data_IF_104989909912
#
_entry.id   IF_104989909912
#
_cell.length_a   1.000
_cell.length_b   1.000
_cell.length_c   1.000
_cell.angle_alpha   90.00
_cell.angle_beta   90.00
_cell.angle_gamma   90.00
#
_symmetry.space_group_name_H-M   'P 1'
#
loop_
_entity.id
_entity.type
_entity.pdbx_description
1 polymer ?
#
# COMPACT_ATOMS: atom_id res chain seq x y z
N UNK A 1 -14.31 16.13 32.24
CA UNK A 1 -13.88 14.96 31.84
C UNK A 1 -12.94 15.09 30.25
N UNK A 2 -11.65 14.73 30.52
CA UNK A 2 -10.72 14.62 29.31
C UNK A 2 -11.69 14.22 28.18
N UNK A 3 -11.21 15.04 27.08
CA UNK A 3 -11.83 14.54 25.69
C UNK A 3 -10.55 13.96 24.88
N UNK A 4 -11.17 12.58 24.85
CA UNK A 4 -10.46 12.07 23.13
C UNK A 4 -11.28 12.01 22.15
N UNK A 5 -9.79 12.00 21.25
CA UNK A 5 -10.64 11.73 19.73
C UNK A 5 -9.47 10.76 18.95
N UNK A 6 -9.97 10.40 17.94
CA UNK A 6 -9.73 9.05 17.33
C UNK A 6 -9.38 9.86 15.92
N UNK A 7 -8.27 9.67 15.64
CA UNK A 7 -7.97 10.39 13.48
C UNK A 7 -7.38 8.74 13.18
N UNK A 8 -8.36 8.74 11.85
CA UNK A 8 -7.44 7.49 11.22
C UNK A 8 -6.67 8.24 10.00
N UNK A 9 -5.29 7.74 10.35
CA UNK A 9 -4.38 7.92 8.92
C UNK A 9 -4.29 7.03 7.48
N UNK A 10 -5.23 7.86 6.61
CA UNK A 10 -5.27 7.03 5.29
C UNK A 10 -3.69 7.32 4.13
N UNK A 11 -3.12 6.67 3.45
CA UNK A 11 -2.29 7.30 2.49
C UNK A 11 -2.91 8.40 1.83
N UNK A 12 -4.49 8.33 1.14
CA UNK A 12 -5.18 8.84 0.13
C UNK A 12 -4.90 8.42 -1.11
N UNK A 13 -6.24 9.12 -2.20
CA UNK A 13 -5.81 8.17 -3.41
C UNK A 13 -6.43 9.26 -4.21
N UNK A 14 -6.13 9.18 -5.96
CA UNK A 14 -6.82 9.86 -6.76
C UNK A 14 -7.80 9.25 -6.82
N UNK A 15 -8.30 8.39 -6.50
CA UNK A 15 -9.43 7.63 -6.83
C UNK A 15 -10.87 8.23 -5.84
N UNK A 16 -11.47 8.71 -5.89
CA UNK A 16 -12.77 9.17 -5.31
C UNK A 16 -13.55 7.83 -4.62
N UNK A 17 -14.01 6.75 -5.08
CA UNK A 17 -13.96 5.60 -4.61
C UNK A 17 -13.03 5.00 -3.21
N UNK A 18 -12.04 5.20 -3.91
CA UNK A 18 -10.96 4.65 -2.59
C UNK A 18 -11.25 5.55 -1.48
N UNK A 19 -11.27 6.68 -1.64
CA UNK A 19 -11.73 8.02 -0.54
C UNK A 19 -13.05 7.40 0.12
N UNK A 20 -14.12 7.27 -0.72
CA UNK A 20 -15.48 7.10 -0.07
C UNK A 20 -15.10 5.62 0.56
N UNK A 21 -14.50 4.93 0.25
CA UNK A 21 -14.50 3.48 0.91
C UNK A 21 -13.73 3.84 2.57
N UNK A 22 -12.51 4.46 2.42
CA UNK A 22 -12.08 5.07 3.80
C UNK A 22 -12.87 5.66 4.51
N UNK A 23 -13.37 6.20 3.92
CA UNK A 23 -14.88 6.74 4.91
C UNK A 23 -16.10 6.26 5.37
N UNK A 24 -16.38 5.16 5.02
CA UNK A 24 -17.04 4.32 4.98
C UNK A 24 -16.68 3.35 5.93
N UNK A 25 -15.64 3.32 6.24
CA UNK A 25 -14.73 2.22 7.17
C UNK A 25 -14.98 3.01 8.58
N UNK A 26 -14.36 4.15 8.21
CA UNK A 26 -14.49 5.31 9.66
C UNK A 26 -15.00 5.27 10.26
N UNK A 27 -16.41 5.29 9.15
CA UNK A 27 -17.99 5.57 10.05
C UNK A 27 -18.50 4.22 10.98
N UNK A 28 -18.14 3.21 10.04
CA UNK A 28 -18.29 2.07 10.73
C UNK A 28 -17.56 1.54 11.74
N UNK A 29 -16.21 2.07 12.15
CA UNK A 29 -15.54 2.19 13.19
C UNK A 29 -15.97 2.80 14.27
N UNK A 30 -16.81 4.06 13.64
CA UNK A 30 -17.04 5.31 15.14
C UNK A 30 -18.68 4.46 15.71
N UNK A 31 -19.40 3.96 14.63
CA UNK A 31 -20.38 3.13 15.21
C UNK A 31 -19.95 1.51 15.82
N UNK A 32 -18.95 1.04 15.50
CA UNK A 32 -18.54 -0.29 16.11
C UNK A 32 -18.24 0.15 17.92
N UNK A 33 -17.34 1.33 17.96
CA UNK A 33 -16.32 2.00 19.26
C UNK A 33 -17.42 2.65 19.80
N UNK A 34 -18.75 3.40 19.63
CA UNK A 34 -19.19 4.58 20.17
C UNK A 34 -18.40 5.59 20.13
N UNK A 35 -17.94 6.37 19.43
CA UNK A 35 -16.70 7.28 19.69
C UNK A 35 -16.83 8.41 18.23
N UNK A 36 -16.36 9.04 18.36
CA UNK A 36 -15.80 10.17 17.18
C UNK A 36 -14.74 9.85 16.48
N UNK A 37 -14.70 9.07 15.23
CA UNK A 37 -13.35 8.80 14.59
C UNK A 37 -13.48 10.06 12.97
N UNK A 38 -12.47 10.80 13.04
CA UNK A 38 -11.93 11.54 11.91
C UNK A 38 -10.74 10.85 11.28
N UNK A 39 -10.81 11.63 9.89
CA UNK A 39 -10.15 10.73 9.24
C UNK A 39 -8.98 11.72 8.51
N UNK A 40 -7.95 11.49 8.07
CA UNK A 40 -6.93 12.48 7.62
C UNK A 40 -6.23 11.71 6.28
N UNK A 41 -5.77 12.29 5.58
CA UNK A 41 -4.45 11.65 4.13
C UNK A 41 -3.16 11.90 4.61
N UNK A 42 -2.28 11.62 4.34
CA UNK A 42 -1.05 11.59 3.95
C UNK A 42 -0.55 12.68 2.86
N UNK A 43 -1.06 12.14 1.75
CA UNK A 43 -1.24 13.33 0.13
C UNK A 43 -2.07 12.77 -0.73
N UNK A 44 -2.74 13.59 -1.57
CA UNK A 44 -3.36 12.99 -2.60
C UNK A 44 -5.01 13.55 -2.55
N UNK A 45 -5.41 13.89 -0.94
CA UNK A 45 -6.86 13.45 -0.77
C UNK A 45 -6.59 14.53 0.53
N UNK A 46 -8.03 15.33 0.36
CA UNK A 46 -8.57 15.61 1.57
C UNK A 46 -9.20 15.19 2.19
N UNK A 47 -9.10 15.45 4.07
CA UNK A 47 -8.57 16.39 4.79
C UNK A 47 -7.18 16.00 4.89
N UNK A 48 -6.29 17.06 4.71
CA UNK A 48 -4.43 16.79 5.02
C UNK A 48 -4.06 16.16 6.15
N UNK A 49 -3.44 15.38 6.69
CA UNK A 49 -3.18 14.80 7.88
C UNK A 49 -2.41 15.88 9.09
N UNK A 50 -1.35 17.15 8.73
CA UNK A 50 -1.28 18.02 9.36
C UNK A 50 -2.31 18.80 10.07
N UNK A 51 -3.02 19.44 9.05
CA UNK A 51 -4.27 20.44 9.54
C UNK A 51 -4.92 19.72 10.60
N UNK A 52 -5.64 18.22 9.78
CA UNK A 52 -6.53 17.55 10.72
C UNK A 52 -5.94 17.47 12.02
N UNK A 53 -4.84 17.19 12.80
CA UNK A 53 -3.83 16.27 13.75
C UNK A 53 -4.09 18.05 14.72
N UNK A 54 -3.69 19.05 13.51
CA UNK A 54 -3.53 20.56 14.64
C UNK A 54 -5.20 20.96 14.89
N UNK A 55 -5.98 20.73 14.33
CA UNK A 55 -7.43 21.10 14.55
C UNK A 55 -7.97 20.35 15.50
N UNK A 56 -7.75 19.00 15.54
CA UNK A 56 -8.48 17.90 16.55
C UNK A 56 -7.50 18.20 17.78
N UNK A 57 -6.11 18.33 18.21
CA UNK A 57 -5.49 19.09 19.11
C UNK A 57 -5.68 20.29 19.83
N UNK A 58 -6.37 21.45 19.02
CA UNK A 58 -6.95 22.23 19.49
C UNK A 58 -8.31 22.14 19.96
N UNK A 59 -9.33 21.52 19.03
CA UNK A 59 -10.72 21.16 19.69
C UNK A 59 -10.71 19.90 21.15
N UNK A 60 -9.42 19.13 21.01
CA UNK A 60 -9.48 18.54 22.63
C UNK A 60 -9.46 19.08 23.62
N UNK A 61 -8.54 20.24 23.23
CA UNK A 61 -8.38 21.19 24.95
C UNK A 61 -7.16 20.35 25.70
N UNK A 62 -7.16 20.97 26.77
CA UNK A 62 -6.24 20.67 27.61
C UNK A 62 -6.54 19.29 28.29
N UNK A 63 -5.25 18.73 28.71
CA UNK A 63 -5.43 17.50 29.13
C UNK A 63 -6.39 16.78 28.45
N UNK A 64 -6.74 16.87 27.05
CA UNK A 64 -7.01 15.92 25.96
C UNK A 64 -6.29 14.75 25.58
N UNK A 65 -6.89 13.68 24.95
CA UNK A 65 -6.50 12.56 24.10
C UNK A 65 -6.48 12.99 22.91
N UNK A 66 -5.37 12.60 22.10
CA UNK A 66 -5.47 12.27 20.33
C UNK A 66 -5.05 11.25 20.59
N UNK A 67 -5.25 9.70 19.68
CA UNK A 67 -5.03 8.94 19.36
C UNK A 67 -5.41 8.76 18.00
N UNK A 68 -4.08 8.59 17.04
CA UNK A 68 -3.74 8.02 15.79
C UNK A 68 -3.63 6.54 15.26
N UNK A 69 -4.18 6.35 14.54
CA UNK A 69 -4.24 4.72 13.86
C UNK A 69 -3.79 5.18 12.50
N UNK A 70 -2.54 4.57 12.23
CA UNK A 70 -2.14 4.25 10.58
C UNK A 70 -3.02 3.15 10.34
N UNK A 71 -3.41 3.31 8.95
CA UNK A 71 -4.31 2.85 8.17
C UNK A 71 -4.14 2.01 6.92
N UNK A 72 -2.42 1.11 7.51
CA UNK A 72 -1.58 0.56 6.28
C UNK A 72 -1.63 -0.78 6.28
N UNK A 73 -1.75 -1.55 6.08
CA UNK A 73 -1.10 -3.33 5.98
C UNK A 73 0.53 -3.47 5.63
N UNK A 74 1.46 -2.39 5.18
CA UNK A 74 2.32 -2.51 5.06
C UNK A 74 3.12 -0.86 5.24
N UNK A 75 3.70 -0.70 5.98
CA UNK A 75 3.96 0.93 5.93
C UNK A 75 5.68 1.04 5.62
N UNK A 76 6.01 1.77 4.38
CA UNK A 76 7.57 2.22 4.00
C UNK A 76 7.82 3.48 4.97
N UNK A 77 9.26 2.60 5.36
CA UNK A 77 9.61 3.89 6.53
C UNK A 77 9.42 5.42 6.56
N UNK A 78 9.51 5.59 5.18
CA UNK A 78 9.34 6.97 4.52
C UNK A 78 7.52 7.98 5.40
N UNK A 79 6.93 6.89 5.37
CA UNK A 79 5.43 7.14 5.49
C UNK A 79 5.42 6.89 7.35
N UNK A 80 6.13 6.14 8.08
CA UNK A 80 6.59 5.70 9.61
C UNK A 80 6.91 7.25 10.24
N UNK A 81 7.99 7.61 9.05
CA UNK A 81 8.78 8.61 9.94
C UNK A 81 8.01 9.98 9.97
N UNK A 82 7.17 10.37 8.59
CA UNK A 82 6.65 11.31 8.43
C UNK A 82 5.25 11.23 9.47
N UNK A 83 4.58 10.10 10.03
CA UNK A 83 3.39 10.22 10.65
C UNK A 83 4.01 10.38 12.14
N UNK A 84 5.16 9.90 12.46
CA UNK A 84 5.85 10.10 13.47
C UNK A 84 6.57 11.62 13.67
N UNK A 85 6.82 12.00 13.01
CA UNK A 85 7.10 13.72 13.14
C UNK A 85 6.05 14.62 13.60
N UNK A 86 4.99 14.25 12.51
CA UNK A 86 3.76 15.06 12.60
C UNK A 86 2.92 14.87 13.91
N UNK A 87 3.28 13.93 14.90
CA UNK A 87 2.69 13.68 16.17
C UNK A 87 3.42 14.29 17.03
N UNK A 88 4.83 14.12 16.41
CA UNK A 88 6.13 14.63 18.00
C UNK A 88 5.51 16.71 17.75
N UNK A 89 5.42 16.81 16.42
CA UNK A 89 5.65 18.46 16.65
C UNK A 89 3.76 18.66 17.54
N UNK A 90 2.90 18.03 17.10
CA UNK A 90 1.53 18.18 18.18
C UNK A 90 2.21 18.23 19.20
N UNK A 91 2.64 17.24 19.64
CA UNK A 91 2.94 17.33 21.36
C UNK A 91 3.85 18.45 21.69
N UNK A 92 4.86 19.00 20.73
CA UNK A 92 5.57 19.92 20.96
C UNK A 92 4.50 21.15 21.11
N UNK A 93 3.63 21.63 20.10
CA UNK A 93 3.24 22.51 19.75
C UNK A 93 2.10 22.83 21.22
N UNK A 94 1.16 21.26 21.47
CA UNK A 94 0.45 21.40 22.59
C UNK A 94 0.78 20.45 24.18
N UNK A 95 1.69 20.79 24.83
CA UNK A 95 2.48 20.26 25.88
C UNK A 95 1.39 19.71 26.94
N UNK A 96 0.48 20.13 26.81
CA UNK A 96 -1.07 19.56 27.93
C UNK A 96 -2.04 18.71 27.38
N UNK A 97 -1.47 18.21 26.13
CA UNK A 97 -1.99 17.45 25.33
C UNK A 97 -1.67 15.92 25.65
N UNK A 98 -2.54 14.89 25.32
CA UNK A 98 -1.58 13.35 25.57
C UNK A 98 -1.49 12.97 24.11
N UNK A 99 -1.32 12.44 23.12
CA UNK A 99 -0.89 12.84 21.76
C UNK A 99 -0.18 10.39 21.53
N UNK A 100 -1.35 10.09 21.24
CA UNK A 100 -0.77 8.53 21.14
C UNK A 100 -1.27 8.27 19.86
N UNK A 101 -0.38 7.18 19.59
CA UNK A 101 -0.50 6.48 18.27
C UNK A 101 -0.11 4.83 18.12
N UNK A 102 -0.94 4.31 17.53
CA UNK A 102 -0.77 3.00 17.45
C UNK A 102 0.66 2.28 16.06
N UNK A 103 0.64 1.28 16.26
CA UNK A 103 1.42 0.94 15.10
C UNK A 103 0.10 0.69 14.10
N UNK A 104 0.51 0.26 12.65
CA UNK A 104 -0.24 0.19 11.21
C UNK A 104 -0.37 -1.38 11.43
N UNK A 105 -2.06 -1.42 10.85
CA UNK A 105 -2.50 -2.45 11.03
C UNK A 105 -1.50 -3.85 10.89
N UNK A 106 -0.71 -3.49 9.60
CA UNK A 106 0.23 -4.87 9.68
C UNK A 106 -0.16 -5.96 9.64
N UNK A 107 0.92 -6.57 9.83
CA UNK A 107 0.93 -8.52 9.93
C UNK A 107 -0.04 -8.81 11.26
N UNK A 108 -1.66 -9.49 10.86
CA UNK A 108 -2.19 -9.80 11.67
C UNK A 108 -2.73 -10.84 11.60
N UNK A 109 -3.00 -11.64 12.58
CA UNK A 109 -4.05 -12.98 12.28
C UNK A 109 -5.82 -12.64 11.68
N UNK A 110 -6.49 -11.83 12.29
CA UNK A 110 -7.88 -11.40 12.11
C UNK A 110 -7.26 -11.18 10.46
N UNK A 111 -6.50 -10.24 9.96
CA UNK A 111 -6.26 -10.08 8.53
C UNK A 111 -6.14 -11.30 7.48
N UNK A 112 -5.78 -12.51 8.04
CA UNK A 112 -5.33 -13.66 7.53
C UNK A 112 -6.53 -14.48 7.41
N UNK A 113 -7.24 -14.33 8.29
CA UNK A 113 -8.71 -15.67 8.78
C UNK A 113 -9.43 -14.04 7.61
N UNK A 114 -9.43 -12.89 7.72
CA UNK A 114 -10.30 -12.02 6.17
C UNK A 114 -9.82 -12.45 4.98
N UNK A 115 -8.62 -12.51 4.83
CA UNK A 115 -8.23 -13.08 3.11
C UNK A 115 -8.85 -14.59 3.10
N UNK A 116 -8.73 -15.74 4.11
CA UNK A 116 -9.60 -16.75 4.10
C UNK A 116 -11.08 -16.66 3.82
N UNK A 117 -12.11 -15.79 4.52
CA UNK A 117 -12.98 -15.04 4.07
C UNK A 117 -13.17 -14.89 2.77
N UNK A 118 -12.21 -13.92 2.02
CA UNK A 118 -12.42 -13.52 1.07
C UNK A 118 -12.07 -14.57 -0.31
N UNK A 119 -11.37 -15.40 0.41
CA UNK A 119 -11.10 -16.75 -0.38
C UNK A 119 -12.31 -17.83 -0.85
N UNK A 120 -13.07 -17.67 0.27
CA UNK A 120 -14.50 -18.21 0.52
C UNK A 120 -15.25 -17.82 -0.35
N UNK A 121 -15.58 -16.98 -0.37
CA UNK A 121 -16.44 -16.13 -1.10
C UNK A 121 -16.68 -16.04 -2.87
N UNK A 122 -15.27 -15.82 -3.04
CA UNK A 122 -14.51 -15.76 -3.93
C UNK A 122 -14.91 -17.58 -4.88
N UNK A 123 -14.85 -18.27 -4.13
CA UNK A 123 -14.94 -19.97 -4.36
C UNK A 123 -16.39 -19.82 -4.71
N UNK A 124 -17.08 -19.90 -3.72
CA UNK A 124 -18.63 -19.83 -3.72
C UNK A 124 -19.43 -19.06 -4.62
N UNK A 125 -18.74 -18.06 -5.07
CA UNK A 125 -19.36 -17.88 -6.89
C UNK A 125 -19.12 -18.51 -8.09
N UNK A 126 -18.24 -19.52 -8.10
CA UNK A 126 -18.36 -21.00 -9.56
C UNK A 126 -18.80 -22.15 -8.70
N UNK A 127 -19.76 -22.31 -9.53
CA UNK A 127 -20.77 -24.14 -9.50
C UNK A 127 -19.44 -25.18 -9.57
N UNK A 128 -19.26 -25.83 -8.75
CA UNK A 128 -18.68 -26.89 -8.32
C UNK A 128 -17.36 -26.61 -8.67
N UNK A 129 -16.79 -25.63 -8.02
CA UNK A 129 -15.23 -25.37 -7.95
C UNK A 129 -14.64 -26.29 -7.16
N UNK A 130 -13.69 -26.78 -7.52
CA UNK A 130 -12.12 -27.70 -6.43
C UNK A 130 -12.28 -27.51 -4.91
N UNK A 131 -12.29 -28.87 -4.74
CA UNK A 131 -11.88 -28.72 -3.34
C UNK A 131 -10.95 -27.70 -2.68
N UNK A 132 -10.28 -27.07 -1.42
CA UNK A 132 -9.70 -26.18 -1.37
C UNK A 132 -8.25 -26.49 -1.43
N UNK A 133 -7.41 -28.33 -0.99
CA UNK A 133 -6.56 -29.30 -1.29
C UNK A 133 -6.14 -28.95 -3.07
N UNK A 134 -7.40 -28.37 -4.01
CA UNK A 134 -6.98 -28.54 -5.05
C UNK A 134 -6.15 -27.01 -5.98
N UNK A 135 -6.64 -25.98 -4.82
CA UNK A 135 -6.76 -24.76 -5.12
C UNK A 135 -5.91 -24.15 -4.94
N UNK A 136 -5.06 -22.94 -6.05
CA UNK A 136 -3.51 -22.31 -5.36
C UNK A 136 -4.46 -20.79 -5.12
N UNK A 137 -4.00 -20.35 -3.96
CA UNK A 137 -4.17 -18.90 -3.71
C UNK A 137 -2.81 -17.83 -4.50
N UNK A 138 -2.66 -16.25 -5.08
CA UNK A 138 -2.37 -15.79 -5.57
C UNK A 138 -2.71 -14.87 -4.50
N UNK A 139 -2.07 -14.31 -3.34
CA UNK A 139 -2.22 -13.65 -2.87
C UNK A 139 -1.19 -12.27 -3.81
N UNK A 140 -1.79 -11.06 -3.91
CA UNK A 140 -1.17 -9.78 -4.79
C UNK A 140 -1.36 -8.91 -4.07
N UNK A 141 -0.43 -8.08 -3.63
CA UNK A 141 0.08 -6.81 -2.71
C UNK A 141 0.40 -5.55 -3.56
N UNK A 142 0.41 -4.37 -3.57
CA UNK A 142 0.25 -3.06 -3.94
C UNK A 142 2.02 -3.64 -4.49
N UNK A 143 2.61 -3.76 -3.59
CA UNK A 143 4.23 -2.91 -3.64
C UNK A 143 4.69 -2.02 -3.22
N UNK A 144 6.00 -2.25 -2.69
CA UNK A 144 6.77 -0.87 -2.33
C UNK A 144 8.46 -1.08 -2.21
N UNK A 145 8.99 0.15 -2.29
CA UNK A 145 10.45 0.16 -2.55
C UNK A 145 10.78 -0.61 -1.20
N UNK A 146 9.91 -0.26 -0.17
CA UNK A 146 10.06 -0.81 0.96
C UNK A 146 9.92 -2.26 1.51
N UNK A 147 11.21 -3.12 1.97
CA UNK A 147 11.35 -4.70 1.72
C UNK A 147 10.42 -5.68 2.66
N UNK A 148 10.24 -4.12 3.97
CA UNK A 148 9.48 -5.02 5.24
C UNK A 148 8.32 -4.82 5.35
N UNK A 149 7.47 -3.41 4.31
CA UNK A 149 6.32 -3.64 3.96
C UNK A 149 6.23 -5.20 2.62
N UNK A 150 7.05 -4.89 2.05
CA UNK A 150 6.84 -6.39 0.95
C UNK A 150 6.97 -7.72 1.69
N UNK A 151 7.77 -8.04 2.83
CA UNK A 151 7.63 -9.10 3.49
C UNK A 151 6.82 -9.36 4.48
N UNK A 152 5.77 -8.55 4.80
CA UNK A 152 4.59 -8.47 5.44
C UNK A 152 3.65 -9.08 4.74
N UNK A 153 3.53 -8.58 3.37
CA UNK A 153 2.64 -9.78 2.32
C UNK A 153 2.94 -10.73 2.44
N UNK A 154 4.46 -11.58 2.12
CA UNK A 154 4.82 -12.80 2.17
C UNK A 154 4.38 -13.13 3.39
N UNK A 155 4.98 -12.62 4.68
CA UNK A 155 4.31 -13.11 6.22
C UNK A 155 2.51 -13.82 5.95
N UNK A 156 1.34 -12.67 5.43
CA UNK A 156 0.47 -13.18 5.78
C UNK A 156 0.60 -13.71 4.74
N UNK A 157 0.73 -14.33 3.20
CA UNK A 157 0.71 -15.99 2.43
C UNK A 157 0.98 -16.65 2.88
N UNK A 158 1.98 -16.51 3.65
CA UNK A 158 2.17 -17.73 4.83
C UNK A 158 0.73 -18.41 5.93
N UNK A 159 0.61 -17.26 6.53
CA UNK A 159 -0.21 -17.12 7.58
C UNK A 159 -1.58 -17.77 6.92
N UNK A 160 -2.09 -17.47 5.62
CA UNK A 160 -3.18 -17.17 5.08
C UNK A 160 -2.83 -19.40 4.83
N UNK A 161 -1.88 -19.50 4.32
CA UNK A 161 -1.69 -21.02 3.92
C UNK A 161 -1.51 -21.72 5.24
N UNK A 162 -1.65 -21.46 6.02
CA UNK A 162 -1.52 -22.53 7.75
C UNK A 162 -3.22 -22.63 7.83
N UNK A 163 -3.98 -21.52 7.61
CA UNK A 163 -5.25 -21.85 7.90
C UNK A 163 -6.19 -22.13 6.82
N UNK A 164 -5.62 -22.35 5.63
CA UNK A 164 -6.48 -22.22 4.40
C UNK A 164 -6.68 -23.68 3.84
N UNK A 165 -5.04 -24.41 3.78
CA UNK A 165 -5.48 -25.81 3.40
C UNK A 165 -6.28 -25.84 2.21
N UNK A 166 -5.07 -24.82 1.37
CA UNK A 166 -4.73 -24.58 -0.27
C UNK A 166 -3.57 -25.44 -0.31
N UNK A 167 -3.82 -26.15 -1.58
CA UNK A 167 -2.77 -27.01 -2.42
C UNK A 167 -1.08 -25.69 -2.23
N UNK A 168 -1.57 -24.47 -2.77
CA UNK A 168 0.14 -23.73 -2.44
C UNK A 168 -0.77 -22.00 -2.76
N UNK A 169 0.23 -21.37 -1.80
CA UNK A 169 0.07 -19.82 -1.59
C UNK A 169 1.53 -18.95 -2.17
N UNK A 170 0.78 -18.87 -3.61
CA UNK A 170 2.22 -17.65 -4.14
C UNK A 170 1.93 -16.20 -3.44
N UNK A 171 2.78 -15.64 -3.64
CA UNK A 171 2.99 -14.18 -3.20
C UNK A 171 3.14 -13.17 -4.49
N UNK A 172 2.76 -12.01 -5.30
CA UNK A 172 3.10 -11.70 -6.12
C UNK A 172 2.78 -9.89 -5.64
N UNK A 173 2.98 -8.91 -6.73
CA UNK A 173 2.78 -7.68 -6.00
C UNK A 173 2.87 -6.92 -7.36
N UNK A 174 1.72 -5.97 -7.36
CA UNK A 174 1.10 -5.06 -8.68
C UNK A 174 2.25 -4.14 -9.12
N UNK A 175 2.96 -3.85 -8.41
CA UNK A 175 3.98 -3.07 -8.72
C UNK A 175 5.37 -2.97 -8.09
N UNK A 176 6.43 -2.38 -8.72
CA UNK A 176 8.04 -1.98 -7.61
C UNK A 176 8.52 -3.08 -7.48
N UNK A 177 7.86 -4.04 -7.27
CA UNK A 177 8.79 -5.30 -6.81
C UNK A 177 8.03 -6.42 -7.40
N UNK A 178 8.73 -7.77 -7.47
CA UNK A 178 8.70 -9.26 -7.73
C UNK A 178 8.41 -10.26 -7.42
N UNK A 179 7.99 -11.15 -7.38
CA UNK A 179 7.22 -11.45 -9.07
C UNK A 179 6.29 -10.28 -8.94
N UNK A 180 5.81 -9.93 -10.15
CA UNK A 180 4.71 -9.36 -10.67
C UNK A 180 3.70 -9.94 -10.88
N UNK A 181 2.34 -9.66 -10.86
CA UNK A 181 0.85 -10.30 -10.60
C UNK A 181 0.97 -11.40 -11.65
N UNK A 182 1.49 -10.81 -13.24
CA UNK A 182 1.47 -12.21 -14.09
C UNK A 182 2.37 -13.07 -13.57
N UNK A 183 3.61 -12.90 -13.44
CA UNK A 183 4.76 -13.51 -13.26
C UNK A 183 4.91 -14.59 -12.04
N UNK A 184 3.61 -14.47 -11.31
CA UNK A 184 3.11 -14.95 -9.69
C UNK A 184 1.54 -15.64 -10.17
N UNK A 185 0.87 -15.34 -11.20
CA UNK A 185 -0.36 -16.27 -11.70
C UNK A 185 0.33 -17.45 -12.62
N UNK A 186 1.50 -17.07 -12.88
CA UNK A 186 2.76 -18.49 -14.20
C UNK A 186 3.03 -18.95 -13.25
N UNK A 187 3.49 -18.57 -12.21
CA UNK A 187 4.04 -19.65 -11.29
C UNK A 187 3.18 -20.40 -11.05
N UNK A 188 2.46 -19.97 -10.07
CA UNK A 188 0.77 -20.64 -9.67
C UNK A 188 0.37 -21.89 -10.74
N UNK A 189 0.45 -21.29 -11.80
CA UNK A 189 0.20 -22.31 -12.93
C UNK A 189 1.09 -23.27 -13.21
N UNK A 190 2.53 -22.88 -13.31
CA UNK A 190 3.46 -24.17 -13.46
C UNK A 190 4.01 -24.99 -12.14
N UNK A 191 2.97 -24.83 -11.16
CA UNK A 191 3.28 -25.58 -9.83
C UNK A 191 2.59 -26.47 -10.01
N UNK A 192 1.54 -26.52 -11.08
CA UNK A 192 0.38 -27.44 -11.31
C UNK A 192 -0.87 -27.27 -10.77
N UNK A 193 -0.85 -25.80 -10.46
CA UNK A 193 -2.52 -25.59 -9.83
C UNK A 193 -3.47 -25.94 -10.25
N UNK A 194 -4.28 -26.94 -10.48
CA UNK A 194 -5.72 -27.00 -10.94
C UNK A 194 -7.10 -26.06 -10.87
N UNK A 195 -6.47 -25.16 -9.97
CA UNK A 195 -7.61 -23.95 -9.49
C UNK A 195 -6.90 -22.90 -9.17
N UNK A 196 -6.86 -21.43 -9.26
CA UNK A 196 -6.15 -20.59 -9.39
C UNK A 196 -7.32 -19.51 -8.70
N UNK A 197 -7.05 -18.94 -7.40
CA UNK A 197 -7.81 -17.37 -6.80
C UNK A 197 -6.51 -16.75 -6.68
N UNK A 198 -7.40 -15.08 -7.69
CA UNK A 198 -6.06 -13.95 -7.45
C UNK A 198 -7.12 -12.90 -6.58
N UNK A 199 -6.17 -12.98 -5.33
CA UNK A 199 -6.72 -12.50 -4.10
C UNK A 199 -5.58 -11.25 -4.26
N UNK A 200 -6.52 -9.91 -4.31
CA UNK A 200 -6.24 -8.51 -3.93
C UNK A 200 -6.01 -8.33 -2.04
N UNK A 201 -4.32 -8.17 -1.87
CA UNK A 201 -4.71 -7.97 -0.42
C UNK A 201 -4.06 -6.56 -0.49
N UNK A 202 -5.43 -6.24 -0.68
CA UNK A 202 -5.51 -4.03 -0.34
C UNK A 202 -6.72 -4.37 0.85
N UNK A 203 -6.40 -2.73 1.42
CA UNK A 203 -8.14 -2.39 2.36
C UNK A 203 -8.75 -2.19 1.50
N UNK A 204 -8.88 -1.30 0.30
CA UNK A 204 -10.17 -0.89 -0.35
C UNK A 204 -9.74 -0.72 -1.64
N UNK A 205 -10.86 -0.33 -2.88
CA UNK A 205 -10.73 -0.04 -4.03
C UNK A 205 -10.09 0.92 -4.77
N UNK A 206 -9.48 0.59 -6.15
CA UNK A 206 -8.68 1.41 -6.29
C UNK A 206 -8.17 1.43 -7.90
N UNK A 207 -7.08 2.03 -8.76
CA UNK A 207 -6.45 2.03 -9.67
C UNK A 207 -5.64 0.84 -9.55
N UNK A 208 -4.93 0.90 -8.28
CA UNK A 208 -3.85 -0.43 -7.99
C UNK A 208 -4.85 -1.81 -8.06
N UNK A 209 -5.50 -1.62 -7.52
CA UNK A 209 -7.02 -3.05 -7.83
C UNK A 209 -7.27 -3.40 -9.11
N UNK A 210 -7.57 -2.42 -9.71
CA UNK A 210 -7.78 -2.46 -11.48
C UNK A 210 -6.93 -3.02 -12.34
N UNK A 211 -5.49 -2.62 -12.08
CA UNK A 211 -3.94 -2.76 -12.80
C UNK A 211 -3.88 -3.82 -12.57
N UNK A 212 -3.92 -4.47 -11.39
CA UNK A 212 -3.88 -6.01 -10.76
C UNK A 212 -4.93 -6.97 -11.33
N UNK A 213 -6.29 -6.75 -11.31
CA UNK A 213 -6.66 -7.52 -12.33
C UNK A 213 -6.39 -7.60 -13.60
N UNK A 214 -6.43 -6.34 -13.95
CA UNK A 214 -6.13 -6.75 -15.68
C UNK A 214 -4.66 -7.24 -16.25
N UNK A 215 -3.97 -7.57 -15.24
CA UNK A 215 -2.46 -7.93 -14.92
C UNK A 215 -2.88 -9.43 -15.31
N UNK A 216 -3.56 -10.22 -14.01
CA UNK A 216 -3.93 -11.39 -13.93
C UNK A 216 -4.73 -11.91 -14.86
N UNK A 217 -6.05 -10.73 -15.62
CA UNK A 217 -6.48 -11.50 -16.83
C UNK A 217 -5.75 -11.44 -18.08
N UNK A 218 -4.66 -10.50 -18.45
CA UNK A 218 -3.61 -10.80 -19.37
C UNK A 218 -2.96 -11.62 -19.69
N UNK A 219 -2.35 -12.39 -18.66
CA UNK A 219 -1.93 -13.09 -17.73
C UNK A 219 -2.06 -14.97 -18.23
N UNK A 220 -3.61 -14.65 -17.83
CA UNK A 220 -4.72 -15.65 -17.66
C UNK A 220 -5.02 -16.01 -19.56
N UNK A 221 -5.34 -15.23 -19.81
CA UNK A 221 -5.07 -15.07 -21.22
C UNK A 221 -4.19 -15.87 -22.02
N UNK A 222 -3.28 -15.52 -21.84
CA UNK A 222 -1.58 -16.02 -22.68
C UNK A 222 -2.07 -17.21 -21.88
N UNK A 223 -2.16 -18.03 -21.03
CA UNK A 223 -1.80 -18.80 -20.06
C UNK A 223 -3.27 -20.30 -20.72
N UNK A 224 -4.00 -19.65 -21.01
CA UNK A 224 -5.43 -20.18 -21.34
C UNK A 224 -6.34 -21.16 -19.77
N UNK A 225 -6.28 -20.28 -18.71
CA UNK A 225 -6.58 -20.37 -17.91
C UNK A 225 -7.85 -19.41 -17.72
N UNK A 226 -8.68 -19.76 -16.55
CA UNK A 226 -9.50 -19.17 -16.05
C UNK A 226 -9.45 -19.09 -14.23
N UNK A 227 -8.85 -18.12 -13.66
CA UNK A 227 -8.67 -17.90 -12.53
C UNK A 227 -9.75 -17.54 -11.72
N UNK A 228 -10.24 -17.61 -10.64
CA UNK A 228 -11.21 -17.02 -9.97
C UNK A 228 -10.34 -15.36 -8.89
N UNK A 229 -11.48 -14.39 -9.08
CA UNK A 229 -10.97 -13.15 -8.52
C UNK A 229 -11.82 -13.07 -7.43
N UNK A 230 -10.72 -13.01 -5.87
CA UNK A 230 -11.29 -12.20 -4.21
C UNK A 230 -11.13 -11.03 -4.50
N UNK A 231 -12.67 -10.48 -3.97
CA UNK A 231 -12.32 -9.20 -3.27
C UNK A 231 -11.28 -8.86 -2.78
N UNK A 232 -10.85 -7.22 -2.46
CA UNK A 232 -9.90 -6.93 -1.29
C UNK A 232 -10.69 -6.84 -0.25
N UNK A 233 -9.85 -6.26 0.89
CA UNK A 233 -10.43 -6.64 2.49
C UNK A 233 -11.47 -5.72 2.61
N UNK A 234 -12.10 -5.05 2.33
CA UNK A 234 -13.21 -4.26 1.96
C UNK A 234 -13.21 -3.29 3.52
N UNK A 235 -14.28 -2.36 3.29
CA UNK A 235 -14.45 -1.14 4.77
C UNK A 235 -15.48 -1.95 5.79
N UNK A 236 -16.04 -2.97 4.76
CA UNK A 236 -17.42 -3.52 6.23
C UNK A 236 -17.15 -4.67 6.64
N UNK A 237 -15.86 -5.04 6.54
CA UNK A 237 -15.79 -7.05 7.24
C UNK A 237 -15.44 -6.05 8.70
N UNK A 238 -16.72 -7.55 9.62
CA UNK A 238 -15.91 -7.10 11.09
C UNK A 238 -14.36 -6.98 11.82
N UNK A 239 -13.68 -7.97 11.05
CA UNK A 239 -12.58 -8.61 11.08
C UNK A 239 -12.09 -7.30 10.97
N UNK A 240 -11.96 -6.91 9.87
CA UNK A 240 -11.02 -5.47 9.60
C UNK A 240 -11.49 -3.97 10.80
N UNK A 241 -12.90 -4.24 11.72
CA UNK A 241 -12.77 -2.90 12.66
C UNK A 241 -12.25 -3.02 13.70
N UNK A 242 -12.52 -5.14 13.79
CA UNK A 242 -11.68 -5.52 14.97
C UNK A 242 -10.33 -5.55 14.96
N UNK A 243 -9.15 -5.28 13.97
CA UNK A 243 -7.98 -5.38 13.71
C UNK A 243 -7.79 -3.77 14.24
N UNK A 244 -8.38 -2.97 13.47
CA UNK A 244 -8.55 -1.13 14.01
C UNK A 244 -8.64 -0.92 15.50
N UNK A 245 -10.02 -1.49 16.02
CA UNK A 245 -10.10 -1.45 17.40
C UNK A 245 -9.12 -2.29 18.02
N UNK A 246 -7.93 -3.25 17.87
CA UNK A 246 -6.69 -3.57 18.79
C UNK A 246 -5.60 -2.73 18.47
N UNK A 247 -5.86 -2.24 17.46
CA UNK A 247 -4.39 -0.90 17.00
C UNK A 247 -4.80 0.28 18.14
N UNK A 248 -6.22 0.29 18.15
CA UNK A 248 -6.29 1.81 19.06
C UNK A 248 -6.10 1.42 20.38
N UNK A 249 -6.32 0.10 20.60
CA UNK A 249 -6.29 0.00 21.73
C UNK A 249 -4.48 -0.13 22.51
N UNK A 250 -3.55 -0.67 21.63
CA UNK A 250 -2.46 -0.57 21.76
C UNK A 250 -1.48 0.72 21.85
N UNK A 251 -2.47 1.73 21.05
CA UNK A 251 -1.99 2.98 21.70
C UNK A 251 -2.43 3.79 22.68
N UNK A 252 -3.66 3.34 23.04
CA UNK A 252 -4.31 4.38 24.65
C UNK A 252 -3.18 3.63 25.97
N UNK A 253 -2.92 2.17 25.75
CA UNK A 253 -2.04 1.40 26.62
C UNK A 253 -0.19 1.75 25.94
N UNK A 254 -0.50 2.98 25.70
CA UNK A 254 1.20 3.02 25.51
C UNK A 254 2.30 2.32 24.78
N UNK A 255 1.92 0.68 24.42
CA UNK A 255 2.70 -0.05 23.80
C UNK A 255 2.87 -0.36 22.39
N UNK A 256 2.64 1.12 21.66
CA UNK A 256 2.94 1.20 20.37
C UNK A 256 4.30 1.14 19.79
N UNK A 257 4.70 -0.14 19.29
CA UNK A 257 6.30 -0.63 19.32
C UNK A 257 7.04 0.42 17.68
N UNK A 258 6.05 1.56 17.40
CA UNK A 258 6.50 2.20 16.18
C UNK A 258 7.35 3.38 16.95
N UNK A 259 7.65 4.12 17.72
CA UNK A 259 8.52 4.42 18.71
C UNK A 259 9.76 3.98 18.93
N UNK A 260 9.89 2.89 18.89
CA UNK A 260 10.80 1.55 19.26
C UNK A 260 11.30 1.31 17.97
N UNK A 261 10.71 0.83 16.79
CA UNK A 261 11.35 0.63 15.84
C UNK A 261 12.06 2.09 15.14
N UNK A 262 11.66 2.89 15.12
CA UNK A 262 12.73 3.91 14.51
C UNK A 262 12.91 4.47 15.30
N UNK A 263 13.37 4.31 16.71
CA UNK A 263 14.53 3.92 17.26
C UNK A 263 15.29 3.40 17.04
N UNK A 264 15.23 2.21 17.45
CA UNK A 264 16.14 0.77 16.81
C UNK A 264 16.68 1.09 15.19
N UNK A 265 16.03 1.20 14.33
CA UNK A 265 16.81 1.35 13.00
C UNK A 265 17.90 2.59 12.65
N UNK A 266 18.10 3.11 13.42
CA UNK A 266 19.15 4.28 13.47
C UNK A 266 18.64 5.18 13.00
N UNK A 267 18.18 6.29 12.96
CA UNK A 267 17.54 7.58 13.02
C UNK A 267 18.33 8.64 13.33
N UNK A 268 19.12 9.21 12.59
CA UNK A 268 19.53 10.32 13.25
C UNK A 268 18.77 11.71 13.34
N UNK A 269 18.45 11.21 14.64
CA UNK A 269 17.53 12.63 15.39
C UNK A 269 18.66 13.73 15.58
N UNK A 270 19.05 14.56 14.01
CA UNK A 270 19.85 15.44 14.51
C UNK A 270 19.08 16.89 13.40
N UNK A 271 17.39 17.64 14.27
CA UNK A 271 17.52 18.60 13.78
C UNK A 271 18.94 19.88 13.36
N UNK A 272 18.94 19.65 12.10
CA UNK A 272 19.37 21.14 12.03
C UNK A 272 19.50 22.22 11.00
N UNK A 273 18.41 22.51 10.39
CA UNK A 273 18.65 23.94 9.94
C UNK A 273 18.33 23.81 8.72
N UNK A 274 17.30 24.06 7.58
CA UNK A 274 16.65 25.32 6.71
C UNK A 274 16.85 24.65 5.29
N UNK A 275 16.02 25.25 4.73
CA UNK A 275 15.54 25.22 3.48
C UNK A 275 14.64 24.41 2.50
N UNK A 276 13.70 24.72 2.06
CA UNK A 276 12.34 24.87 1.26
C UNK A 276 13.34 24.50 -0.16
N UNK A 277 13.51 23.33 -0.69
CA UNK A 277 13.75 22.59 -1.83
C UNK A 277 12.56 22.35 -2.20
N UNK A 278 11.65 23.11 -3.26
CA UNK A 278 10.96 22.76 -4.26
C UNK A 278 11.60 22.77 -5.69
N UNK A 279 11.55 21.18 -5.73
CA UNK A 279 12.19 20.83 -7.43
C UNK A 279 10.49 20.81 -8.30
N UNK A 280 11.54 22.65 -8.44
CA UNK A 280 10.50 22.53 -9.84
C UNK A 280 11.38 22.88 -10.92
N UNK A 281 10.81 21.59 -12.13
CA UNK A 281 11.52 21.13 -13.31
C UNK A 281 11.15 22.73 -14.19
N UNK A 282 12.33 23.67 -14.50
CA UNK A 282 11.97 24.43 -15.45
C UNK A 282 12.15 23.70 -16.82
N UNK A 283 12.00 23.33 -17.69
CA UNK A 283 12.21 23.15 -18.99
C UNK A 283 11.97 24.73 -19.73
N UNK A 284 13.29 25.29 -19.68
CA UNK A 284 13.63 26.21 -20.86
C UNK A 284 14.27 25.35 -22.05
N UNK A 285 12.64 25.58 -22.97
CA UNK A 285 13.54 25.57 -24.42
C UNK A 285 13.45 27.08 -24.60
N UNK A 286 13.88 27.66 -25.12
CA UNK A 286 14.23 28.69 -26.03
C UNK A 286 14.31 27.82 -27.68
N UNK A 287 13.86 28.68 -28.08
CA UNK A 287 13.61 29.02 -29.59
C UNK A 287 14.92 30.07 -30.06
N UNK A 288 16.00 30.34 -30.66
CA UNK A 288 16.55 31.52 -31.44
C UNK A 288 16.67 30.63 -32.71
N UNK A 289 15.92 30.87 -33.79
CA UNK A 289 16.64 30.19 -34.81
C UNK A 289 17.54 31.24 -35.67
N UNK A 290 18.58 31.42 -35.90
CA UNK A 290 19.51 32.15 -36.87
C UNK A 290 20.25 31.69 -37.84
N UNK A 291 19.75 31.81 -38.97
CA UNK A 291 20.28 31.84 -39.98
C UNK A 291 21.63 32.64 -40.31
N UNK A 292 22.52 31.66 -40.52
CA UNK A 292 23.44 32.13 -41.43
C UNK A 292 24.15 30.66 -42.23
N UNK A 293 23.78 31.61 -43.74
CA UNK A 293 24.51 31.27 -45.43
C UNK A 293 25.83 30.30 -45.51
N UNK A 294 26.13 29.24 -46.19
CA UNK A 294 26.88 29.19 -47.58
C UNK A 294 28.35 28.78 -46.90
N UNK A 295 28.73 27.35 -47.42
CA UNK A 295 29.71 27.48 -48.64
C UNK A 295 29.61 25.58 -49.30
N UNK A 296 30.27 25.68 -50.37
CA UNK A 296 30.06 24.73 -51.24
C UNK A 296 30.79 23.71 -51.23
N UNK A 297 32.03 22.75 -52.04
CA UNK A 297 32.45 21.76 -52.55
C UNK A 297 32.35 20.61 -51.67
N UNK A 298 32.29 19.33 -52.52
CA UNK A 298 32.79 19.01 -53.77
C UNK A 298 33.82 17.61 -53.78
N UNK A 299 32.72 16.39 -54.36
CA UNK A 299 33.15 16.00 -55.34
C UNK A 299 33.61 14.28 -54.41
N UNK A 300 33.07 12.56 -54.50
CA UNK A 300 33.99 11.50 -55.55
C UNK A 300 33.61 10.89 -54.43
N UNK A 301 33.29 9.32 -54.92
CA UNK A 301 33.54 8.38 -54.59
C UNK A 301 34.92 7.93 -54.64
N UNK A 302 34.74 6.41 -53.50
CA UNK A 302 35.47 5.16 -53.82
C UNK A 302 35.04 4.48 -53.13
N UNK A 303 34.67 3.53 -54.17
CA UNK A 303 34.00 1.70 -53.98
C UNK A 303 35.28 1.04 -53.23
N UNK A 304 35.54 0.15 -52.29
CA UNK A 304 36.24 -0.77 -51.98
C UNK A 304 35.31 -1.58 -51.57
N UNK A 305 35.30 -2.45 -52.47
CA UNK A 305 34.58 -4.67 -51.94
C UNK A 305 36.14 -5.04 -51.36
N UNK A 306 36.09 -5.88 -50.47
CA UNK A 306 36.98 -7.27 -50.72
C UNK A 306 36.12 -7.98 -49.74
N UNK A 307 36.33 -9.22 -50.66
CA UNK A 307 36.03 -10.51 -50.46
C UNK A 307 36.86 -11.16 -49.65
N UNK A 308 36.07 -12.65 -48.82
CA UNK A 308 36.91 -13.96 -48.62
C UNK A 308 37.55 -13.29 -47.37
N UNK A 309 37.99 -14.69 -46.26
CA UNK A 309 37.05 -16.03 -46.83
C UNK A 309 37.59 -16.89 -45.18
N UNK A 310 36.80 -17.83 -45.22
CA UNK A 310 36.93 -18.78 -44.05
C UNK A 310 38.26 -19.60 -43.99
N UNK A 311 38.46 -20.26 -43.25
CA UNK A 311 38.93 -20.95 -42.45
C UNK A 311 38.85 -21.99 -41.26
N UNK A 312 37.75 -22.72 -41.25
CA UNK A 312 38.04 -24.10 -39.77
C UNK A 312 37.53 -23.69 -38.33
#
# INVERSE_FOLDING_TARGET
MSKEEIVLIGHGSRDTKAVAEFNQFAQALSAHLEKPVNVCFLELSAPEMNATLHEVAERIGAGGELLAVPMFLGTAYHMKAEITHALEHIQEDFPDRHVHYSTALAVHLKLAELMKVRVDEALATVPNALPVEETAVLVVGGGSSDKDSNSSVSRMGRLLWEIGGYANVEVAYQRVTHPNTGEGLERAYHLGARQIVVLPYLLFTGIVCQKMIAAAEAKAAELGIKPIYGQYLGPDHPLLLEVAAQRLAEADNGVSDMLRQAKVEGMPLTASGGGHHHHHHHHHHHHDDHEHHHHHHGHAHDDHEHDHEHEH
#
